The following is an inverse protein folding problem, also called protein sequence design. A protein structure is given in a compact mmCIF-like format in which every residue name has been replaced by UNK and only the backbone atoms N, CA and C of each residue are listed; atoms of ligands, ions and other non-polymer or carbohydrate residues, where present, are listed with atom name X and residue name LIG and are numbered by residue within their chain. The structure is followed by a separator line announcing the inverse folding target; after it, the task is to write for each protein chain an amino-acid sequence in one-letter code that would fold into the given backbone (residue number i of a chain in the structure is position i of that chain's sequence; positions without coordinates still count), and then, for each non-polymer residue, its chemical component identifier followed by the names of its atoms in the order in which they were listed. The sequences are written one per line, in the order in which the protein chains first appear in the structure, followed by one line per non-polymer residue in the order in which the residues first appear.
data_IF_906348443243
#
_entry.id   IF_906348443243
#
_cell.length_a   1.000
_cell.length_b   1.000
_cell.length_c   1.000
_cell.angle_alpha   90.00
_cell.angle_beta   90.00
_cell.angle_gamma   90.00
#
_symmetry.space_group_name_H-M   'P 1'
#
loop_
_entity.id
_entity.type
_entity.pdbx_description
1 polymer ?
#
# COMPACT_ATOMS: atom_id res chain seq x y z
N UNK A 1 10.05 -24.41 15.27
CA UNK A 1 9.33 -23.37 16.66
C UNK A 1 8.16 -23.99 16.49
N UNK A 2 7.52 -23.15 17.60
CA UNK A 2 6.22 -23.23 18.12
C UNK A 2 5.67 -22.40 18.85
N UNK A 3 4.56 -21.64 18.41
CA UNK A 3 4.29 -20.40 19.02
C UNK A 3 2.25 -20.27 19.43
N UNK A 4 1.93 -19.45 19.92
CA UNK A 4 0.33 -18.95 20.12
C UNK A 4 0.07 -17.77 19.22
N UNK A 5 -0.69 -17.82 18.50
CA UNK A 5 -1.23 -16.22 17.76
C UNK A 5 -2.44 -16.32 18.89
N UNK A 6 -2.14 -14.94 19.25
CA UNK A 6 -3.34 -14.09 19.48
C UNK A 6 -4.13 -13.28 18.70
N UNK A 7 -3.24 -12.77 17.66
CA UNK A 7 -4.30 -11.78 16.44
C UNK A 7 -4.14 -12.25 15.57
N UNK A 8 -5.00 -12.50 14.22
CA UNK A 8 -4.48 -13.12 13.06
C UNK A 8 -5.90 -12.44 12.20
N UNK A 9 -5.29 -12.36 10.57
CA UNK A 9 -5.76 -11.29 10.19
C UNK A 9 -5.16 -11.28 8.82
N UNK A 10 -5.56 -10.72 7.62
CA UNK A 10 -5.05 -10.05 6.35
C UNK A 10 -5.96 -8.79 5.96
N UNK A 11 -5.36 -8.54 5.28
CA UNK A 11 -5.93 -6.71 4.73
C UNK A 11 -5.36 -6.92 3.51
N UNK A 12 -6.17 -6.16 2.51
CA UNK A 12 -5.62 -5.03 1.44
C UNK A 12 -5.42 -4.03 1.73
N UNK A 13 -4.10 -3.52 1.92
CA UNK A 13 -3.56 -2.47 1.92
C UNK A 13 -3.05 -2.24 0.60
N UNK A 14 -4.11 -0.90 0.16
CA UNK A 14 -4.16 -0.55 -0.84
C UNK A 14 -2.92 0.64 -1.06
N UNK A 15 -2.69 0.84 0.21
CA UNK A 15 -1.59 2.12 0.32
C UNK A 15 0.04 1.80 0.05
N UNK A 16 0.09 0.68 0.41
CA UNK A 16 1.50 -0.28 -0.03
C UNK A 16 1.51 -0.61 -1.10
N UNK A 17 -0.11 -1.24 -1.75
CA UNK A 17 -0.13 -2.16 -2.88
C UNK A 17 0.52 -3.29 -2.55
N UNK A 18 -0.16 -3.82 -1.27
CA UNK A 18 0.12 -4.70 -1.17
C UNK A 18 -1.42 -6.24 -0.21
N UNK A 19 -1.08 -6.82 -0.81
CA UNK A 19 -2.49 -7.97 -0.25
C UNK A 19 -1.22 -8.88 1.08
N UNK A 20 -1.52 -8.52 2.37
CA UNK A 20 -1.19 -9.03 3.42
C UNK A 20 -2.05 -10.08 4.09
N UNK A 21 -1.30 -11.14 4.80
CA UNK A 21 -1.97 -11.99 5.88
C UNK A 21 -1.04 -12.09 6.68
N UNK A 22 -1.19 -11.96 8.26
CA UNK A 22 -0.76 -11.84 9.20
C UNK A 22 -0.93 -12.88 10.46
N UNK A 23 -0.13 -12.90 11.33
CA UNK A 23 -0.21 -13.33 12.71
C UNK A 23 0.42 -12.69 13.67
N UNK A 24 0.56 -12.48 15.04
CA UNK A 24 1.08 -12.27 16.05
C UNK A 24 0.41 -12.53 17.18
N UNK A 25 2.12 -12.96 18.60
CA UNK A 25 1.65 -13.32 19.64
C UNK A 25 1.23 -12.65 20.13
N UNK A 26 1.31 -11.55 20.24
CA UNK A 26 0.10 -10.65 21.03
C UNK A 26 -0.90 -10.09 20.70
N UNK A 27 -1.89 -10.26 21.58
CA UNK A 27 -3.58 -9.78 21.22
C UNK A 27 -3.61 -8.16 20.38
N UNK A 28 -2.50 -7.21 20.79
CA UNK A 28 -2.13 -5.67 20.32
C UNK A 28 -1.00 -5.63 19.23
N UNK A 29 -0.90 -7.01 18.30
CA UNK A 29 -0.21 -7.15 17.37
C UNK A 29 1.32 -7.17 17.84
N UNK A 30 1.73 -6.97 19.11
CA UNK A 30 3.13 -7.43 19.47
C UNK A 30 3.60 -8.45 19.94
N UNK A 31 5.13 -8.63 20.05
CA UNK A 31 5.39 -10.04 20.11
C UNK A 31 6.27 -10.18 18.79
N UNK A 32 6.35 -11.85 18.69
CA UNK A 32 6.77 -12.43 17.29
C UNK A 32 5.26 -11.89 16.24
N UNK A 33 5.86 -11.35 15.32
CA UNK A 33 4.91 -11.04 13.98
C UNK A 33 5.19 -11.59 12.89
N UNK A 34 4.36 -12.44 12.01
CA UNK A 34 4.67 -13.00 10.85
C UNK A 34 3.53 -12.39 10.05
N UNK A 35 3.78 -12.02 8.63
CA UNK A 35 3.36 -11.17 7.60
C UNK A 35 3.71 -12.23 5.81
N UNK A 36 2.61 -12.20 5.39
CA UNK A 36 2.78 -12.92 4.47
C UNK A 36 1.86 -11.78 3.44
N UNK A 37 3.12 -11.29 2.92
CA UNK A 37 2.83 -9.80 1.61
C UNK A 37 2.70 -10.37 -0.10
N UNK A 38 1.57 -9.92 -0.83
CA UNK A 38 2.17 -9.89 -2.01
C UNK A 38 1.69 -8.44 -2.70
N UNK A 39 2.44 -8.05 -3.58
CA UNK A 39 2.00 -6.85 -4.32
C UNK A 39 0.56 -7.25 -4.82
N UNK A 40 -0.34 -5.71 -4.45
CA UNK A 40 -1.59 -6.23 -4.84
C UNK A 40 -2.18 -6.17 -6.37
N UNK A 41 -1.61 -4.63 -6.74
CA UNK A 41 -1.36 -4.85 -8.35
C UNK A 41 -0.94 -5.70 -9.49
N UNK A 42 -0.02 -6.69 -8.22
CA UNK A 42 0.49 -7.84 -9.09
C UNK A 42 -0.41 -8.88 -10.18
N UNK A 43 -0.34 -8.85 -11.74
CA UNK A 43 -1.22 -9.62 -12.63
C UNK A 43 -1.54 -10.36 -12.63
N UNK A 44 -2.84 -10.69 -12.05
CA UNK A 44 -3.45 -12.24 -12.23
C UNK A 44 -4.24 -12.50 -13.72
N UNK A 45 -3.84 -13.93 -14.12
CA UNK A 45 -2.91 -14.68 -13.78
C UNK A 45 -1.18 -13.84 -13.79
N UNK A 46 -0.19 -14.73 -13.04
CA UNK A 46 1.46 -14.18 -13.20
C UNK A 46 1.35 -14.87 -14.22
N UNK A 47 2.09 -13.72 -15.07
CA UNK A 47 3.26 -13.52 -16.10
C UNK A 47 4.22 -13.22 -16.50
N UNK A 48 5.10 -13.23 -15.52
CA UNK A 48 6.32 -12.72 -15.34
C UNK A 48 7.53 -13.28 -15.66
N UNK A 49 8.33 -13.59 -16.23
CA UNK A 49 9.53 -14.34 -16.27
C UNK A 49 10.54 -14.83 -15.42
N UNK A 50 10.11 -16.50 -15.33
CA UNK A 50 10.75 -17.15 -13.96
C UNK A 50 12.70 -16.91 -14.37
N UNK A 51 13.11 -16.70 -15.24
CA UNK A 51 14.53 -16.51 -15.39
C UNK A 51 15.22 -14.64 -14.92
N UNK A 52 14.30 -14.39 -14.84
CA UNK A 52 15.01 -12.84 -14.05
C UNK A 52 14.76 -13.33 -11.96
N UNK A 53 16.05 -12.46 -11.44
CA UNK A 53 16.58 -12.98 -10.55
C UNK A 53 15.51 -11.51 -9.52
N UNK A 54 14.71 -10.98 -10.06
CA UNK A 54 14.05 -10.01 -9.38
C UNK A 54 12.62 -10.66 -8.69
N UNK A 55 12.78 -11.42 -8.01
CA UNK A 55 12.58 -12.05 -6.55
C UNK A 55 11.47 -10.94 -5.61
N UNK A 56 11.68 -9.76 -5.77
CA UNK A 56 10.81 -8.92 -5.33
C UNK A 56 9.51 -8.57 -6.30
N UNK A 57 9.56 -8.87 -7.62
CA UNK A 57 8.41 -8.76 -8.27
C UNK A 57 8.15 -10.01 -8.56
N UNK A 58 8.54 -11.11 -8.53
CA UNK A 58 8.14 -12.63 -9.18
C UNK A 58 7.36 -13.64 -7.87
N UNK A 59 7.49 -12.96 -6.59
CA UNK A 59 6.44 -13.40 -6.02
C UNK A 59 6.13 -12.73 -4.48
N UNK A 60 5.20 -13.63 -3.46
CA UNK A 60 5.21 -13.16 -2.30
C UNK A 60 6.58 -12.82 -1.38
N UNK A 61 6.64 -11.97 -0.43
CA UNK A 61 7.14 -12.23 0.34
C UNK A 61 6.95 -12.65 2.03
N UNK A 62 7.53 -13.28 2.63
CA UNK A 62 7.20 -13.00 4.26
C UNK A 62 8.10 -12.68 5.16
N UNK A 63 7.74 -11.95 6.08
CA UNK A 63 9.10 -11.27 7.41
C UNK A 63 8.21 -11.67 8.36
N UNK A 64 9.36 -11.86 9.52
CA UNK A 64 9.12 -12.64 10.73
C UNK A 64 9.94 -11.36 11.84
N UNK A 65 9.28 -10.55 12.46
CA UNK A 65 9.49 -9.62 13.15
C UNK A 65 9.53 -8.26 12.22
N UNK A 66 11.26 -7.66 12.86
CA UNK A 66 11.74 -6.19 12.18
C UNK A 66 12.80 -6.31 11.34
N UNK A 67 13.13 -7.70 11.45
CA UNK A 67 14.53 -7.78 11.04
C UNK A 67 15.47 -8.20 9.80
N UNK A 68 14.17 -9.50 9.44
CA UNK A 68 14.13 -10.40 8.04
C UNK A 68 13.27 -10.65 7.13
N UNK A 69 13.26 -10.12 5.90
CA UNK A 69 11.96 -10.09 4.83
C UNK A 69 12.95 -11.26 3.80
N UNK A 70 12.24 -12.41 3.43
CA UNK A 70 12.47 -12.92 2.38
C UNK A 70 11.70 -13.72 0.84
N UNK A 71 11.93 -13.66 -0.07
CA UNK A 71 10.91 -13.76 -0.99
C UNK A 71 10.88 -15.20 -1.62
N UNK A 72 9.17 -15.60 -1.41
CA UNK A 72 8.92 -17.22 -1.54
C UNK A 72 9.54 -17.90 -0.39
N UNK A 73 10.44 -19.45 -0.58
CA UNK A 73 10.98 -20.41 0.51
C UNK A 73 9.67 -21.30 1.18
N UNK A 74 8.10 -20.45 1.27
CA UNK A 74 7.32 -21.58 2.08
C UNK A 74 7.15 -22.86 1.10
N UNK A 75 7.12 -23.74 1.40
CA UNK A 75 7.28 -25.36 0.90
C UNK A 75 5.40 -25.86 1.06
N UNK A 76 4.95 -25.88 2.35
CA UNK A 76 4.23 -25.91 2.54
C UNK A 76 3.07 -25.51 3.88
N UNK A 77 1.91 -25.27 3.00
CA UNK A 77 1.22 -24.86 4.79
C UNK A 77 0.13 -25.93 4.64
N UNK A 78 -0.01 -26.21 5.83
CA UNK A 78 -1.32 -27.26 6.55
C UNK A 78 -2.32 -26.72 7.92
N UNK A 79 -3.44 -26.65 7.82
CA UNK A 79 -4.17 -26.56 8.80
C UNK A 79 -4.61 -27.48 9.39
N UNK A 80 -5.30 -27.76 10.80
CA UNK A 80 -6.26 -28.77 11.60
C UNK A 80 -6.91 -27.97 12.01
N UNK A 81 -8.09 -27.81 12.55
CA UNK A 81 -8.66 -27.11 13.20
C UNK A 81 -8.30 -25.39 13.70
N UNK A 82 -7.83 -25.36 14.73
CA UNK A 82 -6.64 -24.18 15.05
C UNK A 82 -5.69 -24.23 15.06
N UNK A 83 -5.22 -25.05 14.37
CA UNK A 83 -3.88 -25.04 14.09
C UNK A 83 -2.84 -24.91 12.67
N UNK A 84 -2.23 -24.25 12.35
CA UNK A 84 -1.52 -24.12 11.51
C UNK A 84 -0.21 -24.57 11.80
N UNK A 85 0.41 -25.56 10.72
CA UNK A 85 1.59 -25.93 10.22
C UNK A 85 2.57 -24.99 8.66
N UNK A 86 3.27 -24.80 8.94
CA UNK A 86 4.02 -23.99 8.07
C UNK A 86 5.41 -24.68 8.02
N UNK A 87 5.87 -25.59 7.09
CA UNK A 87 7.34 -25.48 6.24
C UNK A 87 7.66 -24.79 5.45
N UNK A 88 9.33 -24.11 5.96
CA UNK A 88 10.03 -23.68 4.66
C UNK A 88 11.38 -24.64 4.06
N UNK A 89 12.01 -24.19 3.34
CA UNK A 89 12.91 -24.59 2.95
C UNK A 89 13.67 -24.39 3.68
N UNK A 90 15.41 -24.82 3.47
CA UNK A 90 16.78 -24.50 4.53
C UNK A 90 17.19 -23.32 4.74
N UNK A 91 17.28 -22.41 3.02
CA UNK A 91 17.70 -21.25 3.70
C UNK A 91 16.54 -20.20 4.23
N UNK A 92 14.98 -20.22 3.44
CA UNK A 92 13.96 -19.46 4.63
C UNK A 92 14.10 -19.76 5.72
N UNK A 93 14.21 -21.19 6.28
CA UNK A 93 13.96 -21.28 7.87
C UNK A 93 14.98 -21.02 8.11
N UNK A 94 16.73 -20.80 7.58
CA UNK A 94 17.96 -19.99 8.43
C UNK A 94 17.72 -18.63 8.50
N UNK A 95 17.02 -18.03 7.50
CA UNK A 95 16.97 -16.18 7.18
C UNK A 95 15.90 -15.76 8.18
N UNK A 96 14.76 -16.55 8.67
CA UNK A 96 14.06 -16.27 9.45
C UNK A 96 13.92 -17.23 10.81
N UNK A 97 14.99 -17.61 10.90
CA UNK A 97 15.05 -18.53 12.42
C UNK A 97 14.27 -19.04 13.24
N UNK A 98 13.71 -19.51 12.09
CA UNK A 98 12.12 -20.43 12.63
C UNK A 98 12.10 -21.73 12.82
N UNK A 99 13.71 -22.46 12.06
CA UNK A 99 13.41 -23.72 11.58
C UNK A 99 12.76 -24.48 11.06
N UNK A 100 13.06 -25.13 9.99
CA UNK A 100 12.29 -25.92 8.96
C UNK A 100 10.60 -26.10 9.24
N UNK A 101 10.40 -25.60 10.29
CA UNK A 101 8.49 -26.10 10.57
C UNK A 101 8.24 -25.20 12.09
N UNK A 102 7.31 -24.51 11.41
CA UNK A 102 6.72 -23.26 12.22
C UNK A 102 5.19 -23.72 12.56
N UNK A 103 5.02 -24.24 13.58
CA UNK A 103 3.73 -24.90 14.48
C UNK A 103 3.07 -23.34 14.99
N UNK A 104 2.15 -23.17 14.86
CA UNK A 104 1.17 -22.12 15.29
C UNK A 104 -0.18 -22.33 15.70
N UNK A 105 -0.70 -22.48 17.21
CA UNK A 105 -2.06 -22.59 17.43
C UNK A 105 -2.32 -21.15 17.84
N UNK A 106 -3.21 -21.07 17.02
CA UNK A 106 -4.27 -19.61 17.01
C UNK A 106 -5.67 -19.96 18.12
N UNK A 107 -4.93 -18.81 18.64
CA UNK A 107 -6.23 -18.10 19.97
C UNK A 107 -7.08 -17.01 19.59
N UNK A 108 -7.32 -17.13 18.30
CA UNK A 108 -8.52 -16.34 17.66
C UNK A 108 -10.26 -16.55 16.93
N UNK A 109 -10.96 -15.97 16.98
CA UNK A 109 -11.80 -16.30 16.81
C UNK A 109 -12.45 -17.57 15.48
N UNK A 110 -12.75 -17.62 15.15
CA UNK A 110 -12.87 -18.74 14.03
C UNK A 110 -13.16 -17.55 12.60
N UNK A 111 -13.95 -16.43 12.76
CA UNK A 111 -14.04 -15.39 11.75
C UNK A 111 -12.61 -15.13 11.39
N UNK A 112 -11.79 -14.79 12.23
CA UNK A 112 -10.11 -14.06 11.94
C UNK A 112 -9.57 -15.03 11.66
N UNK A 113 -9.26 -16.14 11.94
CA UNK A 113 -8.74 -17.81 11.42
C UNK A 113 -9.36 -18.05 9.29
N UNK A 114 -10.43 -17.73 9.56
CA UNK A 114 -10.88 -17.92 7.97
C UNK A 114 -10.68 -16.41 7.51
N UNK A 115 -10.31 -15.54 7.82
CA UNK A 115 -9.83 -14.23 7.11
C UNK A 115 -8.32 -14.53 7.26
N UNK A 116 -7.59 -14.59 8.14
CA UNK A 116 -6.34 -15.11 7.75
C UNK A 116 -6.06 -16.00 6.59
N UNK A 117 -6.90 -17.11 6.76
CA UNK A 117 -6.39 -18.24 5.86
C UNK A 117 -7.06 -17.79 4.28
N UNK A 118 -7.88 -17.43 3.97
CA UNK A 118 -8.49 -16.56 2.95
C UNK A 118 -6.81 -15.71 2.13
N UNK A 119 -6.61 -14.59 3.56
CA UNK A 119 -5.55 -13.87 2.96
C UNK A 119 -4.52 -14.41 2.86
N UNK A 120 -3.95 -14.87 3.23
CA UNK A 120 -2.67 -16.09 3.33
C UNK A 120 -3.12 -17.04 1.89
N UNK A 121 -3.44 -17.69 1.17
CA UNK A 121 -4.37 -18.32 0.00
C UNK A 121 -3.64 -17.23 -0.99
N UNK A 122 -4.30 -15.92 -1.18
CA UNK A 122 -4.61 -15.21 -2.13
C UNK A 122 -3.15 -14.66 -2.05
N UNK A 123 -2.31 -14.21 -0.71
CA UNK A 123 -0.70 -13.90 -1.17
C UNK A 123 -0.12 -14.77 -1.74
N UNK A 124 0.07 -16.40 -0.80
CA UNK A 124 1.42 -17.25 -0.99
C UNK A 124 0.76 -18.10 -2.61
N UNK A 125 0.15 -18.06 -3.04
CA UNK A 125 -0.72 -18.25 -4.25
C UNK A 125 -0.13 -17.27 -5.80
N UNK A 126 0.42 -16.48 -5.76
CA UNK A 126 1.03 -15.96 -6.73
C UNK A 126 2.14 -15.86 -6.74
N UNK A 127 2.69 -15.66 -7.83
CA UNK A 127 4.07 -15.65 -7.73
C UNK A 127 4.76 -16.94 -9.14
N UNK A 128 6.27 -16.92 -9.17
CA UNK A 128 6.93 -18.15 -10.43
C UNK A 128 5.98 -19.79 -9.28
N UNK A 129 5.38 -20.17 -10.40
CA UNK A 129 4.97 -21.94 -9.84
C UNK A 129 5.99 -23.07 -9.19
N UNK A 130 7.03 -22.77 -9.41
CA UNK A 130 7.77 -23.11 -8.11
C UNK A 130 8.09 -23.45 -7.24
N UNK A 131 7.59 -21.61 -6.28
CA UNK A 131 7.12 -21.31 -5.22
C UNK A 131 6.18 -21.37 -4.73
N UNK A 132 4.94 -21.26 -5.34
CA UNK A 132 3.97 -21.55 -4.63
C UNK A 132 3.67 -23.10 -4.07
N UNK A 133 3.47 -22.47 -2.64
CA UNK A 133 3.64 -24.15 -1.08
C UNK A 133 2.38 -25.04 -1.64
N UNK A 134 2.38 -25.95 -1.44
CA UNK A 134 1.19 -26.62 -1.10
C UNK A 134 0.32 -26.20 0.04
N UNK A 135 -0.91 -25.68 -0.45
CA UNK A 135 -1.89 -25.73 0.85
C UNK A 135 -2.95 -26.83 1.12
N UNK A 136 -3.02 -27.10 2.55
CA UNK A 136 -3.98 -28.44 2.82
C UNK A 136 -5.06 -27.87 4.32
N UNK A 137 -6.20 -28.36 4.14
CA UNK A 137 -7.02 -27.75 5.00
C UNK A 137 -7.09 -26.51 5.15
N UNK A 138 -7.16 -25.66 4.44
CA UNK A 138 -7.17 -23.92 4.52
C UNK A 138 -9.08 -24.46 4.79
N UNK A 139 -9.78 -23.29 5.13
CA UNK A 139 -11.48 -23.85 5.39
C UNK A 139 -11.99 -22.82 3.80
N UNK A 140 -12.68 -24.27 2.99
CA UNK A 140 -13.11 -23.33 2.08
C UNK A 140 -14.81 -23.21 2.07
N UNK A 141 -15.25 -21.71 2.33
CA UNK A 141 -16.75 -21.75 1.55
C UNK A 141 -16.62 -21.11 0.34
N UNK A 142 -16.84 -22.01 -0.61
CA UNK A 142 -17.26 -21.47 -1.90
C UNK A 142 -18.91 -20.88 -1.73
N UNK A 143 -19.42 -20.09 -1.56
CA UNK A 143 -20.76 -19.12 -2.11
C UNK A 143 -20.58 -17.75 -2.68
N UNK A 144 -20.66 -17.70 -3.54
CA UNK A 144 -21.19 -16.35 -4.35
C UNK A 144 -22.82 -16.50 -4.18
N UNK A 145 -23.21 -15.12 -4.05
CA UNK A 145 -25.09 -15.42 -4.08
C UNK A 145 -25.36 -15.30 -2.62
N UNK A 146 -25.61 -14.35 -1.56
CA UNK A 146 -26.83 -13.89 -1.00
C UNK A 146 -26.68 -12.58 0.33
N UNK A 147 -26.85 -11.48 -0.39
CA UNK A 147 -27.13 -10.15 0.31
C UNK A 147 -28.39 -10.48 1.60
N UNK A 148 -28.60 -10.40 2.88
CA UNK A 148 -29.94 -9.50 2.90
C UNK A 148 -29.31 -8.13 3.75
N UNK A 149 -29.66 -7.02 2.91
CA UNK A 149 -29.78 -5.79 3.34
C UNK A 149 -30.43 -5.90 4.94
N UNK A 150 -29.71 -5.69 6.33
CA UNK A 150 -30.46 -5.23 7.07
C UNK A 150 -28.89 -4.40 8.12
N UNK A 151 -29.71 -3.21 8.11
CA UNK A 151 -28.37 -2.09 8.63
C UNK A 151 -28.53 -2.01 10.06
N UNK A 152 -27.68 -2.27 10.69
CA UNK A 152 -27.85 -2.12 12.33
C UNK A 152 -28.24 -0.56 12.71
N UNK A 153 -29.46 -0.69 13.35
CA UNK A 153 -29.91 0.74 13.96
C UNK A 153 -28.69 1.43 14.64
N UNK A 154 -28.62 2.69 14.74
CA UNK A 154 -27.92 3.69 15.81
C UNK A 154 -28.01 3.67 16.56
N UNK A 155 -27.70 4.11 17.57
CA UNK A 155 -27.19 4.77 19.03
C UNK A 155 -27.34 6.06 19.03
N UNK A 156 -27.90 7.09 19.84
CA UNK A 156 -28.03 8.02 19.33
C UNK A 156 -26.79 8.96 20.11
N UNK A 157 -26.55 10.25 19.53
CA UNK A 157 -25.49 11.40 19.79
C UNK A 157 -24.69 11.22 21.23
N UNK A 158 -23.74 11.30 20.56
CA UNK A 158 -22.46 12.56 20.66
C UNK A 158 -20.86 12.13 21.01
N UNK A 159 -20.36 12.59 19.91
CA UNK A 159 -19.41 13.48 19.89
C UNK A 159 -19.08 13.62 18.44
N UNK A 160 -19.44 14.96 17.63
CA UNK A 160 -18.53 15.04 16.63
C UNK A 160 -17.00 14.96 16.73
N UNK A 161 -16.90 14.20 15.92
CA UNK A 161 -15.21 14.50 15.26
C UNK A 161 -15.02 14.77 13.83
N UNK A 162 -14.22 15.81 13.65
CA UNK A 162 -14.50 16.14 11.94
C UNK A 162 -13.73 14.66 11.16
N UNK A 163 -14.75 14.06 10.40
CA UNK A 163 -14.54 12.96 9.64
C UNK A 163 -13.03 13.86 8.28
N UNK A 164 -11.98 13.35 8.46
CA UNK A 164 -10.73 13.64 7.91
C UNK A 164 -9.94 12.33 7.36
N UNK A 165 -10.95 11.96 6.39
CA UNK A 165 -10.65 10.74 5.30
C UNK A 165 -9.19 11.51 4.63
N UNK A 166 -8.31 10.84 5.19
CA UNK A 166 -7.04 11.15 4.46
C UNK A 166 -7.44 10.17 2.68
N UNK A 167 -7.49 11.31 1.75
CA UNK A 167 -6.91 10.66 0.64
C UNK A 167 -5.74 10.42 -0.18
N UNK A 168 -4.75 9.26 0.34
CA UNK A 168 -3.45 9.31 0.02
C UNK A 168 -3.38 8.40 -1.59
N UNK A 169 -2.09 9.26 -2.23
CA UNK A 169 -1.91 8.91 -3.54
C UNK A 169 -2.03 7.08 -4.05
N UNK A 170 -2.51 6.72 -4.97
CA UNK A 170 -2.43 5.86 -5.44
C UNK A 170 -1.99 6.06 -7.18
N UNK A 171 -0.59 5.42 -6.86
CA UNK A 171 -0.19 4.88 -8.02
C UNK A 171 -0.96 4.25 -8.54
N UNK A 172 -1.52 4.56 -9.73
CA UNK A 172 -2.04 3.86 -11.38
C UNK A 172 -0.75 3.68 -12.07
N UNK A 173 -0.76 1.74 -12.08
CA UNK A 173 0.01 1.01 -12.72
C UNK A 173 -0.71 1.38 -14.15
N UNK A 174 -0.12 1.51 -15.64
CA UNK A 174 -0.15 1.87 -16.67
C UNK A 174 0.77 0.52 -17.43
N UNK A 175 -0.43 -0.41 -17.60
CA UNK A 175 1.11 -1.01 -18.45
C UNK A 175 1.27 -0.75 -19.84
N UNK A 176 2.66 -1.34 -20.24
CA UNK A 176 3.08 -1.09 -21.60
C UNK A 176 2.10 -0.90 -23.02
N UNK A 177 1.19 -2.38 -23.06
CA UNK A 177 0.65 -1.76 -23.78
C UNK A 177 -0.77 -0.86 -23.82
N UNK A 178 -0.95 -0.33 -22.75
CA UNK A 178 -1.71 0.96 -22.26
C UNK A 178 -0.95 2.12 -23.03
N UNK A 179 0.20 2.52 -22.44
CA UNK A 179 1.29 3.39 -23.30
C UNK A 179 1.18 3.17 -24.61
N UNK A 180 1.39 1.88 -25.42
CA UNK A 180 1.88 1.69 -26.86
C UNK A 180 0.25 1.72 -27.43
N UNK A 181 -0.67 1.96 -26.84
CA UNK A 181 -2.06 2.01 -27.31
C UNK A 181 -2.19 3.59 -27.86
N UNK A 182 -1.91 4.38 -27.08
CA UNK A 182 -1.71 5.82 -26.83
C UNK A 182 -1.30 6.23 -27.69
N UNK A 183 -0.24 6.04 -28.05
CA UNK A 183 0.83 6.44 -29.17
C UNK A 183 -0.31 6.46 -30.70
N UNK A 184 -1.17 6.13 -30.66
CA UNK A 184 -2.10 6.53 -31.98
C UNK A 184 -3.75 7.12 -31.34
N UNK A 185 -3.21 8.12 -32.28
CA UNK A 185 -4.36 9.14 -32.54
C UNK A 185 -5.41 9.10 -31.70
N UNK A 186 -6.21 9.79 -30.85
CA UNK A 186 -7.21 9.78 -30.06
C UNK A 186 -8.47 9.56 -30.23
N UNK A 187 -9.24 9.12 -30.00
CA UNK A 187 -10.51 8.94 -30.46
C UNK A 187 -11.30 10.01 -30.11
N UNK A 188 -11.55 10.86 -31.02
CA UNK A 188 -12.47 12.54 -30.62
C UNK A 188 -13.03 12.86 -29.71
N UNK A 189 -13.73 11.57 -29.21
CA UNK A 189 -14.67 12.25 -27.94
C UNK A 189 -14.44 11.86 -26.93
N UNK A 190 -13.59 12.67 -26.01
CA UNK A 190 -13.89 12.46 -24.56
C UNK A 190 -13.15 13.92 -23.88
N UNK A 191 -13.66 14.78 -24.16
CA UNK A 191 -13.32 16.51 -23.68
C UNK A 191 -14.10 16.26 -22.55
N UNK A 192 -13.73 15.25 -21.74
CA UNK A 192 -13.90 15.43 -20.10
C UNK A 192 -13.91 16.82 -19.74
N UNK A 193 -15.16 17.47 -19.35
CA UNK A 193 -15.03 19.15 -18.83
C UNK A 193 -14.02 19.05 -18.05
N UNK A 194 -12.76 20.07 -18.56
CA UNK A 194 -11.42 20.66 -17.90
C UNK A 194 -12.03 21.69 -16.78
N UNK A 195 -12.80 22.06 -16.81
CA UNK A 195 -13.47 22.80 -15.30
C UNK A 195 -13.91 22.19 -14.14
N UNK A 196 -12.72 22.84 -13.48
CA UNK A 196 -12.73 22.49 -11.90
C UNK A 196 -13.68 22.89 -10.80
N UNK A 197 -14.25 21.44 -10.38
CA UNK A 197 -14.96 21.07 -9.76
C UNK A 197 -14.93 22.66 -8.57
N UNK A 198 -16.44 23.02 -7.66
CA UNK A 198 -16.25 24.03 -6.83
C UNK A 198 -15.31 24.06 -5.35
N UNK A 199 -15.56 23.15 -5.33
CA UNK A 199 -14.27 22.31 -4.41
C UNK A 199 -12.86 22.27 -4.76
N UNK A 200 -12.44 22.47 -5.65
CA UNK A 200 -11.25 22.82 -6.05
C UNK A 200 -10.81 23.77 -6.59
N UNK A 201 -11.95 24.70 -6.69
CA UNK A 201 -11.54 26.24 -6.71
C UNK A 201 -11.57 26.59 -5.50
N UNK A 202 -12.20 26.47 -4.86
CA UNK A 202 -11.91 26.67 -3.37
C UNK A 202 -11.14 26.49 -2.60
N UNK A 203 -10.36 25.32 -2.61
CA UNK A 203 -9.39 24.62 -2.46
C UNK A 203 -7.82 25.60 -3.35
N UNK A 204 -7.91 25.95 -4.12
CA UNK A 204 -6.67 26.30 -4.66
C UNK A 204 -6.80 28.27 -4.48
N UNK A 205 -8.14 28.39 -3.89
CA UNK A 205 -8.03 30.09 -3.32
C UNK A 205 -7.35 30.28 -1.93
N UNK A 206 -7.24 29.08 -1.38
CA UNK A 206 -6.64 29.09 0.02
C UNK A 206 -5.34 28.45 0.46
N UNK A 207 -4.13 28.42 -0.97
CA UNK A 207 -3.14 27.78 -0.90
C UNK A 207 -1.86 28.78 -0.31
N UNK A 208 -1.06 27.71 1.10
CA UNK A 208 -0.30 28.47 1.22
C UNK A 208 1.14 28.91 0.14
N UNK A 209 1.65 30.24 0.99
CA UNK A 209 3.06 30.41 -0.36
C UNK A 209 3.74 29.64 -0.99
N UNK A 210 3.83 28.81 -0.27
CA UNK A 210 4.64 27.39 -0.17
C UNK A 210 4.10 26.01 -1.98
N UNK A 211 2.83 26.27 -1.22
CA UNK A 211 1.63 25.37 -2.41
C UNK A 211 1.60 26.50 -3.59
N UNK A 212 1.32 27.80 -3.25
CA UNK A 212 1.27 28.16 -4.31
C UNK A 212 2.34 28.69 -5.05
N UNK A 213 3.41 28.50 -4.79
CA UNK A 213 4.96 28.45 -5.80
C UNK A 213 4.88 26.77 -6.60
N UNK A 214 4.61 25.55 -5.95
CA UNK A 214 4.38 24.51 -6.72
C UNK A 214 3.26 24.69 -8.05
N UNK A 215 1.61 25.41 -7.40
CA UNK A 215 1.05 25.49 -8.35
C UNK A 215 1.77 26.43 -9.62
N UNK A 216 2.14 27.36 -9.46
CA UNK A 216 2.77 28.23 -10.03
C UNK A 216 4.00 27.62 -11.33
N UNK A 217 4.09 27.18 -10.79
CA UNK A 217 5.14 25.97 -11.41
C UNK A 217 4.41 25.15 -12.55
N UNK A 218 3.20 24.47 -11.89
CA UNK A 218 2.49 23.56 -12.69
C UNK A 218 2.00 24.02 -13.64
N UNK A 219 1.45 25.08 -13.81
CA UNK A 219 1.05 25.92 -14.61
C UNK A 219 1.65 25.87 -15.25
N UNK A 220 3.14 26.69 -15.31
CA UNK A 220 4.35 26.78 -16.52
C UNK A 220 4.54 25.32 -16.80
N UNK A 221 4.12 24.61 -16.58
CA UNK A 221 4.32 23.24 -17.12
C UNK A 221 3.28 22.27 -17.74
N UNK A 222 2.20 22.85 -17.67
CA UNK A 222 1.05 22.89 -18.88
C UNK A 222 -0.13 21.84 -18.37
N UNK A 223 0.06 22.00 -16.75
CA UNK A 223 -1.19 21.20 -16.06
C UNK A 223 -2.32 22.13 -15.95
N UNK A 224 -3.64 21.33 -15.61
CA UNK A 224 -4.97 22.03 -15.46
C UNK A 224 -4.96 21.65 -13.83
N UNK A 225 -5.87 23.13 -13.58
CA UNK A 225 -6.33 23.47 -11.69
C UNK A 225 -6.77 21.83 -11.18
N UNK A 226 -7.62 20.98 -11.83
CA UNK A 226 -7.90 19.96 -11.18
C UNK A 226 -7.20 19.18 -10.89
N UNK A 227 -5.61 18.77 -12.24
CA UNK A 227 -4.44 17.75 -11.70
C UNK A 227 -3.91 18.38 -10.85
N UNK A 228 -3.53 20.03 -10.51
CA UNK A 228 -2.95 20.45 -9.47
C UNK A 228 -3.29 20.43 -7.83
N UNK A 229 -4.54 20.66 -7.97
CA UNK A 229 -5.32 20.10 -6.88
C UNK A 229 -5.63 18.54 -6.44
N UNK A 230 -5.63 17.62 -7.00
CA UNK A 230 -4.99 16.36 -6.89
C UNK A 230 -3.58 15.99 -5.88
N UNK A 231 -2.72 17.07 -7.26
CA UNK A 231 -1.25 16.78 -6.37
C UNK A 231 -1.30 16.83 -5.23
N UNK A 232 -1.44 18.54 -5.09
CA UNK A 232 -1.46 18.98 -3.83
C UNK A 232 -2.29 18.78 -2.42
N UNK A 233 -3.52 18.11 -2.90
CA UNK A 233 -4.17 17.20 -1.74
C UNK A 233 -3.04 16.43 -1.09
N UNK A 234 -2.91 15.00 -2.11
CA UNK A 234 -2.01 13.98 -2.23
C UNK A 234 -0.54 14.30 -1.67
N UNK A 235 0.10 15.47 -1.72
CA UNK A 235 1.30 15.51 -1.57
C UNK A 235 1.00 16.19 -0.02
N UNK A 236 -0.03 17.52 0.12
CA UNK A 236 0.18 17.29 1.95
C UNK A 236 -0.25 16.47 2.74
N UNK A 237 -1.10 15.81 2.46
CA UNK A 237 -1.50 14.25 3.04
C UNK A 237 -0.66 13.36 3.18
N UNK A 238 0.58 13.51 2.45
CA UNK A 238 2.09 12.70 2.74
C UNK A 238 2.75 13.22 3.95
N UNK A 239 2.60 14.76 3.96
CA UNK A 239 3.60 15.14 5.06
C UNK A 239 2.85 15.38 6.20
N UNK A 240 1.15 15.20 6.45
CA UNK A 240 0.66 15.51 7.59
C UNK A 240 0.96 13.73 8.34
N UNK A 241 1.15 12.88 7.18
CA UNK A 241 1.52 11.92 7.71
C UNK A 241 2.58 11.54 8.66
N UNK A 242 3.76 12.08 8.25
CA UNK A 242 4.93 12.39 8.95
C UNK A 242 4.49 13.31 9.93
N UNK A 243 4.03 14.04 9.96
CA UNK A 243 4.02 14.95 11.25
C UNK A 243 3.01 14.64 12.29
N UNK A 244 2.44 13.55 12.11
CA UNK A 244 1.59 12.94 12.56
C UNK A 244 2.72 11.88 13.83
N UNK A 245 3.47 11.39 12.68
CA UNK A 245 4.78 10.08 13.39
C UNK A 245 5.11 11.19 13.85
N UNK A 246 6.16 12.09 13.95
CA UNK A 246 6.75 12.43 14.57
C UNK A 246 6.21 13.54 16.11
N UNK A 247 4.94 13.89 15.62
CA UNK A 247 4.12 14.05 16.99
C UNK A 247 4.07 12.80 17.90
N UNK A 248 3.56 11.83 17.63
CA UNK A 248 3.85 10.29 18.34
C UNK A 248 5.14 9.81 19.32
N UNK A 249 6.26 10.39 18.23
CA UNK A 249 7.89 10.38 18.89
C UNK A 249 7.78 11.09 19.89
N UNK A 250 7.11 12.40 20.55
CA UNK A 250 7.03 13.16 21.14
C UNK A 250 7.68 14.85 21.02
N UNK A 251 8.02 14.90 19.76
CA UNK A 251 8.82 15.84 19.05
C UNK A 251 7.99 17.21 19.25
N UNK A 252 8.72 18.15 19.31
CA UNK A 252 7.50 19.81 19.52
C UNK A 252 7.26 20.44 18.01
N UNK A 253 6.21 20.49 17.92
CA UNK A 253 5.82 21.40 16.85
C UNK A 253 6.15 22.43 16.23
N UNK A 254 7.32 23.04 17.01
CA UNK A 254 8.46 24.29 16.79
C UNK A 254 9.45 23.25 16.01
N UNK A 255 9.65 21.85 16.16
CA UNK A 255 11.06 21.24 15.70
C UNK A 255 10.37 20.48 14.37
N UNK A 256 9.35 19.77 14.42
CA UNK A 256 8.43 19.72 13.24
C UNK A 256 8.45 20.75 12.05
N UNK A 257 8.06 21.50 12.45
CA UNK A 257 8.14 23.03 11.65
C UNK A 257 9.44 23.36 11.19
N UNK A 258 10.27 23.27 11.89
CA UNK A 258 11.97 23.34 10.61
C UNK A 258 11.96 22.29 10.17
N UNK A 259 12.14 21.03 10.18
CA UNK A 259 12.07 20.08 9.77
C UNK A 259 11.25 20.15 7.71
N UNK A 260 9.80 20.46 8.28
CA UNK A 260 8.97 20.92 7.11
C UNK A 260 9.68 22.58 5.94
N UNK A 261 10.14 22.95 6.68
CA UNK A 261 10.61 24.26 6.19
C UNK A 261 12.32 23.71 5.40
N UNK A 262 13.25 22.87 6.24
CA UNK A 262 13.84 22.29 5.58
C UNK A 262 13.33 21.39 4.10
N UNK A 263 12.41 20.44 4.30
CA UNK A 263 11.74 20.08 3.40
C UNK A 263 11.50 20.68 2.31
N UNK A 264 10.67 21.87 2.24
CA UNK A 264 10.13 23.55 1.44
C UNK A 264 11.47 23.82 0.47
N UNK A 265 12.57 24.14 1.30
CA UNK A 265 14.06 24.65 0.80
C UNK A 265 14.39 23.79 -0.87
N UNK A 266 14.15 22.42 0.06
CA UNK A 266 15.27 21.67 -0.90
C UNK A 266 14.49 21.13 -2.40
N UNK A 267 12.83 21.44 -2.51
CA UNK A 267 11.87 21.32 -3.67
C UNK A 267 11.86 22.61 -4.69
N UNK A 268 12.78 21.68 -5.87
CA UNK A 268 13.04 22.93 -7.29
C UNK A 268 12.80 21.90 -8.35
N UNK A 269 12.88 20.89 -8.90
CA UNK A 269 12.47 20.40 -9.78
C UNK A 269 11.39 19.80 -10.05
N UNK A 270 10.71 20.54 -10.72
CA UNK A 270 9.32 19.54 -12.05
C UNK A 270 9.29 19.46 -13.28
N UNK A 271 10.56 19.47 -13.85
CA UNK A 271 10.68 20.02 -15.47
C UNK A 271 10.25 18.43 -15.72
N UNK A 272 10.05 17.35 -15.20
CA UNK A 272 10.43 16.02 -15.48
C UNK A 272 8.24 15.39 -15.56
N UNK A 273 7.94 16.38 -14.51
CA UNK A 273 6.32 16.56 -15.20
C UNK A 273 5.56 17.30 -15.91
N UNK A 274 6.26 17.62 -16.89
CA UNK A 274 5.92 18.43 -18.24
C UNK A 274 4.87 17.18 -18.78
N UNK A 275 3.46 18.27 -18.87
CA UNK A 275 2.28 17.84 -19.82
C UNK A 275 2.54 17.82 -21.42
N UNK A 276 2.77 17.32 -21.95
CA UNK A 276 2.28 17.36 -23.26
C UNK A 276 0.39 17.33 -24.39
N UNK A 277 0.07 16.71 -22.94
CA UNK A 277 -1.20 16.03 -23.49
C UNK A 277 -1.05 14.43 -24.47
N UNK A 278 -0.20 14.15 -24.56
CA UNK A 278 -0.27 13.33 -25.36
C UNK A 278 -0.51 12.09 -24.89
N UNK A 279 -0.03 11.54 -23.74
CA UNK A 279 -0.40 10.09 -23.21
C UNK A 279 -0.57 10.19 -21.76
N UNK A 280 -1.50 10.92 -21.25
CA UNK A 280 -2.39 10.58 -19.91
C UNK A 280 -1.86 10.46 -18.95
N UNK A 281 -1.87 8.91 -19.58
CA UNK A 281 -1.34 7.55 -18.38
C UNK A 281 -0.12 7.95 -18.15
N UNK A 282 1.16 8.08 -18.90
CA UNK A 282 2.30 8.24 -18.78
C UNK A 282 2.31 9.36 -17.22
N UNK A 283 2.08 10.41 -18.24
CA UNK A 283 1.85 11.64 -17.09
C UNK A 283 1.03 11.55 -15.89
N UNK A 284 0.14 11.06 -15.48
CA UNK A 284 -0.15 10.81 -14.39
C UNK A 284 0.66 9.74 -13.30
N UNK A 285 1.30 8.48 -14.33
CA UNK A 285 2.05 7.57 -13.72
C UNK A 285 3.68 8.66 -12.75
N UNK A 286 4.17 9.44 -14.39
CA UNK A 286 4.81 10.13 -13.60
C UNK A 286 4.87 11.41 -12.11
N UNK A 287 3.73 11.58 -12.31
CA UNK A 287 3.37 12.30 -10.52
C UNK A 287 3.45 11.68 -9.81
N UNK A 288 2.60 10.17 -10.16
CA UNK A 288 2.47 9.40 -8.41
C UNK A 288 3.78 9.29 -8.21
N UNK A 289 4.36 8.54 -9.36
CA UNK A 289 6.64 8.30 -8.85
C UNK A 289 7.44 9.29 -8.12
N UNK A 290 7.01 11.09 -8.76
CA UNK A 290 7.48 12.18 -7.92
C UNK A 290 7.13 12.15 -6.28
N UNK A 291 6.03 11.98 -6.71
CA UNK A 291 5.02 11.47 -5.04
C UNK A 291 5.36 10.97 -4.10
N UNK A 292 6.08 9.56 -4.41
CA UNK A 292 6.52 8.55 -3.76
C UNK A 292 7.50 8.97 -3.72
N UNK A 293 8.75 9.22 -4.19
CA UNK A 293 9.93 9.84 -4.13
C UNK A 293 10.32 11.02 -3.33
N UNK A 294 9.23 11.73 -3.21
CA UNK A 294 9.06 13.09 -2.39
C UNK A 294 8.64 12.80 -1.03
N UNK A 295 8.16 11.49 -0.95
CA UNK A 295 7.22 11.33 0.42
C UNK A 295 8.64 10.70 1.23
N UNK A 296 9.49 9.85 0.26
CA UNK A 296 10.76 9.05 0.63
C UNK A 296 11.69 9.86 1.23
N UNK A 297 12.22 10.80 0.18
CA UNK A 297 12.95 12.09 0.63
C UNK A 297 12.04 12.81 2.02
N UNK A 298 11.09 13.41 2.03
CA UNK A 298 10.48 14.10 3.76
C UNK A 298 10.82 12.64 4.69
N UNK A 299 10.68 11.56 4.10
CA UNK A 299 10.60 11.05 5.53
C UNK A 299 11.85 10.56 6.05
N UNK A 300 12.60 10.57 4.98
CA UNK A 300 14.52 10.52 5.12
C UNK A 300 14.97 11.53 5.99
N UNK A 301 14.26 13.11 5.90
CA UNK A 301 14.69 14.62 6.41
C UNK A 301 14.37 14.67 7.76
N UNK A 302 13.46 13.86 7.66
CA UNK A 302 12.09 14.33 8.64
C UNK A 302 12.33 13.26 9.67
N UNK A 303 12.28 11.82 9.49
CA UNK A 303 12.50 10.80 10.24
C UNK A 303 13.28 9.97 10.44
N UNK A 304 14.26 10.72 9.45
CA UNK A 304 16.05 9.75 10.04
C UNK A 304 15.71 8.23 9.60
N UNK A 305 14.90 8.19 8.06
CA UNK A 305 14.99 6.77 7.90
C UNK A 305 15.65 6.55 6.45
N UNK A 306 16.18 5.48 6.55
CA UNK A 306 17.01 5.07 5.24
C UNK A 306 16.60 4.82 3.83
#
# INVERSE_FOLDING_TARGET
MHILAKVAGGEVDEYYDVLEAFFAEGADGSGLVMTFQRQLSAEEPWNGDSSTDDYFNNSYCITLGSEATIYGGLEQVSFLDSRGCFYFSDHAATDLGTGRQLIVDFEVSEQLLQLFQRFLRQAVTWGVPSQIPQLNGLAFKSSMMDAPITQPKEPDERIKAPNLRGGHLKLRFISQEQLDREDGNPPNDAAGSSEPSPEDIAYLSNLTPFQQKIRDSFHGLGWIDTDICKFLIQFENGREHIRAELSMKGQSETDIQKLEDLCEMDMEDFSHLRRSGANRALEQYQSELYLLHENTRQRRVMLNEE
#
